data_IF_762989145221
#
_entry.id   IF_762989145221
#
_cell.length_a   1.000
_cell.length_b   1.000
_cell.length_c   1.000
_cell.angle_alpha   90.00
_cell.angle_beta   90.00
_cell.angle_gamma   90.00
#
_symmetry.space_group_name_H-M   'P 1'
#
loop_
_entity.id
_entity.type
_entity.pdbx_description
1 polymer ?
#
# COMPACT_ATOMS: atom_id res chain seq x y z
N UNK A 1 3.06 -24.48 -65.87
CA UNK A 1 2.14 -23.86 -65.36
C UNK A 1 2.78 -23.62 -63.89
N UNK A 2 3.52 -22.26 -64.17
CA UNK A 2 3.26 -20.93 -63.32
C UNK A 2 2.47 -21.40 -61.68
N UNK A 3 2.88 -20.34 -60.91
CA UNK A 3 3.39 -19.20 -60.39
C UNK A 3 3.40 -19.37 -58.69
N UNK A 4 4.66 -18.99 -57.88
CA UNK A 4 5.34 -17.92 -57.60
C UNK A 4 4.49 -16.89 -56.71
N UNK A 5 4.40 -16.10 -55.57
CA UNK A 5 5.66 -15.91 -54.76
C UNK A 5 5.18 -14.99 -53.48
N UNK A 6 6.20 -14.96 -52.49
CA UNK A 6 6.40 -13.43 -52.17
C UNK A 6 5.61 -13.43 -50.55
N UNK A 7 5.98 -13.29 -48.91
CA UNK A 7 7.45 -12.21 -48.91
C UNK A 7 7.30 -12.42 -47.42
N UNK A 8 8.20 -12.91 -46.58
CA UNK A 8 9.30 -12.03 -45.22
C UNK A 8 8.42 -11.42 -44.64
N UNK A 9 9.08 -11.22 -43.19
CA UNK A 9 9.82 -10.20 -42.49
C UNK A 9 10.09 -11.17 -41.07
N UNK A 10 11.14 -11.87 -40.72
CA UNK A 10 12.82 -11.17 -39.84
C UNK A 10 12.12 -10.68 -38.97
N UNK A 11 12.94 -11.37 -37.79
CA UNK A 11 13.68 -10.73 -36.51
C UNK A 11 13.92 -11.82 -35.60
N UNK A 12 14.62 -12.74 -35.70
CA UNK A 12 15.27 -13.16 -34.06
C UNK A 12 16.83 -13.34 -35.06
N UNK A 13 17.51 -11.90 -35.01
CA UNK A 13 18.88 -12.10 -34.64
C UNK A 13 19.80 -12.90 -33.76
N UNK A 14 20.14 -14.14 -33.82
CA UNK A 14 20.78 -14.82 -32.64
C UNK A 14 22.12 -13.48 -32.42
N UNK A 15 22.66 -12.25 -32.10
CA UNK A 15 23.77 -12.27 -31.64
C UNK A 15 24.70 -12.59 -30.68
N UNK A 16 25.68 -12.87 -31.00
CA UNK A 16 27.13 -13.82 -30.42
C UNK A 16 27.74 -11.50 -29.72
N UNK A 17 27.44 -12.16 -28.39
CA UNK A 17 27.71 -11.01 -27.26
C UNK A 17 29.40 -11.61 -27.71
N UNK A 18 29.94 -11.03 -28.23
CA UNK A 18 31.36 -10.71 -28.37
C UNK A 18 31.38 -9.07 -28.14
N UNK A 19 31.69 -8.63 -27.13
CA UNK A 19 32.48 -7.70 -26.19
C UNK A 19 31.58 -6.44 -27.04
N UNK A 20 30.70 -5.81 -25.76
CA UNK A 20 30.10 -4.62 -25.57
C UNK A 20 30.96 -3.77 -24.71
N UNK A 21 31.33 -2.54 -25.05
CA UNK A 21 32.33 -1.51 -24.04
C UNK A 21 31.28 -1.16 -23.19
N UNK A 22 31.37 -1.67 -21.90
CA UNK A 22 31.73 -0.72 -20.44
C UNK A 22 30.74 0.09 -20.75
N UNK A 23 29.65 0.59 -20.69
CA UNK A 23 28.93 1.84 -20.68
C UNK A 23 27.88 1.86 -19.24
N UNK A 24 27.93 2.09 -18.42
CA UNK A 24 27.06 2.70 -16.86
C UNK A 24 26.86 1.02 -16.63
N UNK A 25 27.43 0.31 -15.43
CA UNK A 25 27.26 0.02 -14.35
C UNK A 25 25.73 1.12 -13.66
N UNK A 26 24.02 0.49 -13.91
CA UNK A 26 23.40 0.69 -13.03
C UNK A 26 23.49 0.28 -11.41
N UNK A 27 24.69 0.58 -10.93
CA UNK A 27 24.61 0.25 -9.68
C UNK A 27 23.09 1.22 -9.62
N UNK A 28 21.73 0.99 -9.07
CA UNK A 28 20.84 1.52 -8.32
C UNK A 28 21.05 1.63 -6.89
N UNK A 29 22.05 2.36 -6.22
CA UNK A 29 22.31 2.86 -4.94
C UNK A 29 21.46 1.97 -3.95
N UNK A 30 21.47 0.72 -3.12
CA UNK A 30 21.16 0.65 -2.59
C UNK A 30 21.52 1.67 -0.84
N UNK A 31 21.61 2.46 -1.17
CA UNK A 31 22.36 3.51 -0.13
C UNK A 31 21.07 4.27 0.43
N UNK A 32 20.23 4.70 -0.03
CA UNK A 32 18.91 5.63 0.30
C UNK A 32 18.35 5.35 1.26
N UNK A 33 17.64 4.18 1.23
CA UNK A 33 16.66 3.36 2.26
C UNK A 33 17.17 3.10 3.40
N UNK A 34 17.15 3.26 4.53
CA UNK A 34 17.57 2.51 5.70
C UNK A 34 17.06 1.34 5.92
N UNK A 35 18.06 0.39 6.48
CA UNK A 35 17.64 -0.83 7.07
C UNK A 35 16.26 -1.27 7.65
N UNK A 36 15.64 -0.17 7.96
CA UNK A 36 14.28 -0.31 8.87
C UNK A 36 13.37 -0.38 8.00
N UNK A 37 13.19 -0.05 6.20
CA UNK A 37 12.47 -0.37 5.35
C UNK A 37 12.34 -1.96 4.99
N UNK A 38 11.73 -2.43 4.90
CA UNK A 38 11.06 -3.96 4.10
C UNK A 38 12.25 -3.79 2.69
N UNK A 39 12.93 -4.97 3.02
CA UNK A 39 13.78 -5.79 1.30
C UNK A 39 13.12 -5.02 0.59
N UNK A 40 12.13 -5.59 0.14
CA UNK A 40 11.20 -6.45 -1.50
C UNK A 40 10.65 -4.01 -1.38
N UNK A 41 10.94 -3.64 -0.32
CA UNK A 41 10.81 -1.80 -0.65
C UNK A 41 11.76 -0.87 -1.34
N UNK A 42 12.91 -1.48 -0.76
CA UNK A 42 14.06 -0.70 -0.77
C UNK A 42 14.70 0.02 -1.98
N UNK A 43 14.29 -0.61 -3.05
CA UNK A 43 14.63 -0.68 -4.89
C UNK A 43 13.29 0.56 -5.02
N UNK A 44 12.17 0.41 -5.17
CA UNK A 44 10.76 1.25 -5.20
C UNK A 44 10.22 2.32 -4.45
N UNK A 45 10.94 2.44 -3.04
CA UNK A 45 10.42 3.75 -2.99
C UNK A 45 11.77 4.70 -2.51
N UNK A 46 11.14 6.14 -2.86
CA UNK A 46 11.51 7.23 -2.63
C UNK A 46 11.95 7.79 -1.54
N UNK A 47 13.13 6.76 -0.66
CA UNK A 47 13.73 7.12 0.47
C UNK A 47 14.31 8.31 0.74
N UNK A 48 14.87 8.77 -0.84
CA UNK A 48 16.26 9.95 -0.68
C UNK A 48 14.62 11.59 -1.15
N UNK A 49 13.07 10.73 -0.88
CA UNK A 49 12.83 12.01 -1.28
C UNK A 49 12.91 13.05 -2.21
N UNK A 50 13.77 12.44 -3.34
CA UNK A 50 13.49 12.87 -4.66
C UNK A 50 12.01 13.93 -5.55
N UNK A 51 11.01 13.03 -4.97
CA UNK A 51 9.68 13.69 -5.57
C UNK A 51 8.64 14.58 -5.15
N UNK A 52 9.12 14.83 -4.04
CA UNK A 52 8.50 15.69 -2.69
C UNK A 52 8.99 16.99 -2.43
N UNK A 53 8.14 18.10 -2.14
CA UNK A 53 9.11 19.66 -2.05
C UNK A 53 9.25 19.61 -0.18
N UNK A 54 7.92 18.96 0.69
CA UNK A 54 8.11 18.48 1.90
C UNK A 54 9.02 17.27 2.20
N UNK A 55 8.20 16.28 2.54
CA UNK A 55 7.97 14.89 3.33
C UNK A 55 7.56 13.73 2.38
N UNK A 56 7.92 12.73 2.20
CA UNK A 56 7.53 11.48 1.59
C UNK A 56 7.54 10.52 2.40
N UNK A 57 6.43 9.70 2.75
CA UNK A 57 5.45 8.77 3.44
C UNK A 57 4.94 8.02 2.84
N UNK A 58 5.88 6.68 3.59
CA UNK A 58 5.54 5.13 3.36
C UNK A 58 4.80 4.73 4.15
N UNK A 59 3.35 3.59 3.78
CA UNK A 59 3.28 3.07 4.92
C UNK A 59 3.19 1.74 4.39
N UNK A 60 3.30 0.84 5.59
CA UNK A 60 2.98 -0.80 5.49
C UNK A 60 2.74 -1.30 6.47
N UNK A 61 1.66 -2.22 6.15
CA UNK A 61 1.43 -2.97 7.46
C UNK A 61 0.88 -4.32 7.38
N UNK A 62 1.00 -5.28 8.40
CA UNK A 62 0.58 -6.55 8.16
C UNK A 62 -0.30 -6.90 9.80
N UNK A 63 -1.51 -7.49 8.89
CA UNK A 63 -1.86 -7.85 10.43
C UNK A 63 -2.73 -9.16 9.85
N UNK A 64 -4.34 -9.04 10.63
CA UNK A 64 -5.21 -10.49 10.90
C UNK A 64 -6.39 -10.12 10.99
N UNK A 65 -7.60 -10.35 10.11
CA UNK A 65 -9.00 -11.03 10.73
C UNK A 65 -8.90 -12.14 11.90
N UNK A 66 -9.58 -11.93 12.96
CA UNK A 66 -10.20 -12.87 14.15
C UNK A 66 -11.44 -13.32 13.68
N UNK A 67 -11.94 -14.93 14.04
CA UNK A 67 -13.01 -15.54 14.23
C UNK A 67 -14.30 -14.38 14.31
N UNK A 68 -13.97 -13.97 15.82
CA UNK A 68 -14.88 -13.16 16.17
C UNK A 68 -15.56 -11.64 15.52
N UNK A 69 -14.81 -11.33 13.99
CA UNK A 69 -15.05 -10.38 13.51
C UNK A 69 -14.23 -9.04 13.79
N UNK A 70 -13.48 -9.38 14.54
CA UNK A 70 -12.42 -7.98 14.91
C UNK A 70 -11.21 -8.03 14.00
N UNK A 71 -10.69 -7.06 13.49
CA UNK A 71 -9.23 -7.13 12.82
C UNK A 71 -8.37 -6.49 13.76
N UNK A 72 -6.75 -7.02 13.51
CA UNK A 72 -5.87 -6.36 14.90
C UNK A 72 -4.74 -6.00 13.06
N UNK A 73 -3.94 -5.13 12.95
CA UNK A 73 -3.17 -4.89 12.21
C UNK A 73 -1.68 -3.65 12.78
N UNK A 74 -0.68 -4.07 12.58
CA UNK A 74 0.49 -3.04 12.74
C UNK A 74 0.78 -2.63 11.60
N UNK A 75 0.60 -0.90 11.37
CA UNK A 75 0.73 -0.05 10.42
C UNK A 75 2.23 0.54 10.54
N UNK A 76 3.43 0.72 9.63
CA UNK A 76 4.52 1.22 10.41
C UNK A 76 4.26 2.35 9.13
N UNK A 77 4.86 3.60 9.60
CA UNK A 77 4.76 5.00 8.39
C UNK A 77 6.04 5.16 8.72
N UNK A 78 6.69 4.98 7.48
CA UNK A 78 8.25 5.39 7.21
C UNK A 78 7.76 6.88 6.39
N UNK A 79 8.74 7.93 7.61
CA UNK A 79 9.22 9.26 7.07
C UNK A 79 10.16 9.61 6.61
N UNK A 80 10.46 10.10 5.02
CA UNK A 80 11.65 10.40 4.68
C UNK A 80 11.83 11.67 4.07
N UNK A 81 12.29 13.07 5.13
CA UNK A 81 11.51 14.39 4.82
C UNK A 81 13.25 15.24 4.02
N UNK A 82 13.98 14.00 4.05
CA UNK A 82 15.46 14.61 3.19
C UNK A 82 16.55 15.06 4.55
N UNK A 83 15.84 14.21 5.74
CA UNK A 83 16.55 14.37 6.87
C UNK A 83 17.27 12.67 7.25
N UNK A 84 17.30 12.42 8.68
CA UNK A 84 17.27 11.35 9.21
C UNK A 84 15.74 10.57 9.39
N UNK A 85 15.88 9.35 8.14
CA UNK A 85 14.14 8.81 8.25
C UNK A 85 14.14 8.24 9.65
N UNK A 86 12.70 7.88 9.91
CA UNK A 86 11.75 7.58 11.35
C UNK A 86 11.06 6.70 10.33
N UNK A 87 10.17 6.15 11.79
CA UNK A 87 9.35 5.20 11.65
C UNK A 87 8.22 5.65 12.65
N UNK A 88 7.39 6.03 12.60
CA UNK A 88 6.21 5.93 13.55
C UNK A 88 5.49 4.52 13.05
N UNK A 89 4.57 4.20 14.23
CA UNK A 89 3.91 2.71 14.71
C UNK A 89 2.44 2.79 15.54
N UNK A 90 1.77 2.53 14.41
CA UNK A 90 0.18 2.22 14.49
C UNK A 90 -0.06 0.90 14.85
N UNK A 91 -0.96 0.72 15.94
CA UNK A 91 -1.67 -0.28 16.08
C UNK A 91 -3.34 0.15 16.21
N UNK A 92 -3.80 -0.81 14.33
CA UNK A 92 -5.15 -0.99 14.44
C UNK A 92 -5.85 -1.60 14.93
N UNK A 93 -6.81 -1.32 15.29
CA UNK A 93 -7.99 -2.65 16.01
C UNK A 93 -9.29 -2.10 15.75
N UNK A 94 -10.61 -2.48 15.76
CA UNK A 94 -11.54 -2.39 15.18
C UNK A 94 -12.02 -4.18 15.13
N UNK A 95 -13.79 -4.08 14.77
CA UNK A 95 -14.52 -4.68 13.83
C UNK A 95 -15.35 -4.02 12.97
N UNK A 96 -15.75 -5.63 12.55
CA UNK A 96 -16.47 -5.16 11.36
C UNK A 96 -17.79 -4.48 11.63
N UNK A 97 -18.98 -3.51 10.46
CA UNK A 97 -20.04 -3.04 10.70
C UNK A 97 -20.60 -3.44 9.58
N UNK A 98 -21.75 -2.72 10.06
CA UNK A 98 -22.95 -3.12 8.65
C UNK A 98 -23.27 -1.92 7.84
N UNK A 99 -22.30 -0.97 7.73
CA UNK A 99 -22.05 0.18 7.02
C UNK A 99 -22.11 -0.40 5.71
N UNK A 100 -22.91 0.60 4.59
CA UNK A 100 -22.68 -0.01 3.53
C UNK A 100 -21.82 0.72 2.39
N UNK A 101 -20.54 -0.13 1.85
CA UNK A 101 -19.49 1.06 1.44
C UNK A 101 -19.51 1.57 0.72
N UNK A 102 -21.04 2.02 -0.04
CA UNK A 102 -21.14 3.16 -0.95
C UNK A 102 -21.10 4.50 -0.07
N UNK A 103 -21.49 4.29 1.17
CA UNK A 103 -21.05 5.48 1.56
C UNK A 103 -19.35 6.65 1.56
N UNK A 104 -18.79 5.57 1.03
CA UNK A 104 -17.38 5.84 0.95
C UNK A 104 -16.43 5.91 -0.78
N UNK A 105 -17.96 6.10 -1.18
CA UNK A 105 -17.65 5.49 -2.78
C UNK A 105 -17.50 4.64 -3.57
N UNK A 106 -17.17 3.42 -2.23
CA UNK A 106 -16.30 2.18 -2.90
C UNK A 106 -17.85 1.30 -3.19
N UNK A 107 -18.00 1.32 -4.80
CA UNK A 107 -19.29 0.34 -4.74
C UNK A 107 -19.00 -1.31 -4.73
N UNK A 108 -17.42 -1.65 -4.99
CA UNK A 108 -16.75 -2.92 -4.70
C UNK A 108 -16.27 -3.27 -3.99
N UNK A 109 -16.23 -2.64 -3.16
CA UNK A 109 -15.95 -3.17 -1.40
C UNK A 109 -16.48 -4.20 -0.73
N UNK A 110 -16.07 -5.22 -0.03
CA UNK A 110 -16.88 -6.20 0.53
C UNK A 110 -16.90 -5.82 2.09
N UNK A 111 -16.49 -5.35 2.70
CA UNK A 111 -16.16 -5.19 3.97
C UNK A 111 -15.71 -3.68 4.49
N UNK A 112 -16.40 -3.50 5.39
CA UNK A 112 -15.99 -2.40 6.26
C UNK A 112 -15.76 -2.59 7.66
N UNK A 113 -14.57 -2.35 8.15
CA UNK A 113 -14.63 -2.56 9.76
C UNK A 113 -14.47 -0.77 10.11
N UNK A 114 -15.18 -0.34 11.54
CA UNK A 114 -14.87 0.49 12.32
C UNK A 114 -13.50 0.45 12.60
N UNK A 115 -13.05 0.75 12.87
CA UNK A 115 -11.63 1.17 13.28
C UNK A 115 -10.68 2.34 14.18
N UNK A 116 -9.83 2.07 15.08
CA UNK A 116 -9.22 2.69 15.82
C UNK A 116 -7.47 2.80 15.53
N UNK A 117 -6.50 3.75 14.79
CA UNK A 117 -5.55 3.52 15.13
C UNK A 117 -4.63 4.28 16.19
N UNK A 118 -4.10 3.18 17.05
CA UNK A 118 -3.28 3.72 18.46
C UNK A 118 -1.95 4.26 17.64
N UNK A 119 -1.81 5.45 17.85
CA UNK A 119 0.39 5.56 18.07
C UNK A 119 0.90 5.36 18.94
N UNK A 120 1.80 4.21 18.92
CA UNK A 120 2.21 2.86 19.89
C UNK A 120 3.47 3.31 20.06
N UNK A 121 4.10 4.31 18.99
CA UNK A 121 6.11 4.05 18.84
C UNK A 121 5.96 5.55 18.02
N UNK A 122 6.18 6.37 18.77
CA UNK A 122 6.23 7.86 18.13
C UNK A 122 7.67 8.61 18.04
N UNK A 123 8.70 8.24 16.77
CA UNK A 123 9.94 8.41 16.89
C UNK A 123 10.19 9.72 16.02
N UNK A 124 9.19 9.65 15.12
CA UNK A 124 9.44 10.86 13.93
C UNK A 124 8.91 12.32 14.67
N UNK A 125 8.29 12.47 16.08
CA UNK A 125 7.60 13.56 16.38
C UNK A 125 6.91 14.71 15.07
N UNK A 126 6.35 13.69 14.13
CA UNK A 126 4.99 14.20 13.29
C UNK A 126 3.83 14.52 13.85
N UNK A 127 3.43 15.94 13.58
CA UNK A 127 1.47 15.53 13.58
C UNK A 127 0.73 15.68 12.59
N UNK A 128 0.35 14.16 12.84
CA UNK A 128 -0.87 13.17 11.90
C UNK A 128 -1.67 13.56 12.26
N UNK A 129 -2.43 14.96 12.52
CA UNK A 129 -4.02 15.27 12.45
C UNK A 129 -4.56 15.08 11.47
N UNK A 130 -3.82 16.14 10.38
CA UNK A 130 -4.40 15.90 9.16
C UNK A 130 -4.51 15.09 8.24
N UNK A 131 -4.05 13.84 8.52
CA UNK A 131 -3.62 12.72 7.99
C UNK A 131 -4.67 11.86 8.40
N UNK A 132 -5.26 12.21 9.18
CA UNK A 132 -6.54 11.52 9.93
C UNK A 132 -7.83 12.22 10.15
N UNK A 133 -7.65 13.15 9.41
CA UNK A 133 -9.09 13.99 9.24
C UNK A 133 -9.45 15.22 10.24
N UNK A 134 -8.35 15.51 10.76
CA UNK A 134 -8.13 16.70 11.72
C UNK A 134 -8.44 16.28 13.53
N UNK A 135 -8.11 15.27 13.12
CA UNK A 135 -8.61 14.31 15.03
C UNK A 135 -7.20 15.08 15.77
N UNK A 136 -7.29 15.68 16.83
CA UNK A 136 -6.14 16.46 17.37
C UNK A 136 -5.71 15.50 17.96
N UNK A 137 -5.85 14.16 18.58
CA UNK A 137 -4.88 13.44 18.79
C UNK A 137 -5.41 11.86 19.14
N UNK A 138 -4.46 10.77 18.81
CA UNK A 138 -4.75 9.01 18.69
C UNK A 138 -5.58 9.13 20.56
N UNK A 139 -6.28 8.00 20.55
CA UNK A 139 -6.22 7.31 19.48
C UNK A 139 -7.57 7.66 17.91
N UNK A 140 -7.11 7.92 16.42
CA UNK A 140 -7.80 8.53 15.51
C UNK A 140 -8.97 7.12 15.11
N UNK A 141 -9.77 7.94 14.68
CA UNK A 141 -11.41 6.53 14.15
C UNK A 141 -11.83 7.12 12.85
N UNK A 142 -11.77 5.65 12.62
CA UNK A 142 -11.94 5.88 11.38
C UNK A 142 -12.52 4.42 10.53
N UNK A 143 -12.15 4.10 9.24
CA UNK A 143 -12.87 2.96 8.76
C UNK A 143 -12.17 2.30 7.73
N UNK A 144 -11.48 0.95 7.71
CA UNK A 144 -10.74 0.23 6.80
C UNK A 144 -12.11 -0.25 5.83
N UNK A 145 -11.73 -0.36 4.46
CA UNK A 145 -12.80 -0.56 3.69
C UNK A 145 -11.51 -1.62 2.56
N UNK A 146 -11.85 -3.37 2.28
CA UNK A 146 -11.72 -3.84 1.44
C UNK A 146 -11.87 -4.32 0.13
N UNK A 147 -11.32 -4.04 -0.81
CA UNK A 147 -11.84 -4.49 -2.08
C UNK A 147 -10.80 -5.20 -2.64
N UNK A 148 -11.45 -6.82 -3.01
CA UNK A 148 -10.60 -7.69 -3.51
C UNK A 148 -10.82 -7.76 -4.79
N UNK A 149 -11.76 -6.51 -5.90
CA UNK A 149 -11.84 -6.82 -6.68
C UNK A 149 -10.88 -5.71 -7.67
N UNK A 150 -11.12 -5.95 -8.93
CA UNK A 150 -10.28 -4.97 -9.96
C UNK A 150 -11.05 -3.80 -10.43
N UNK A 151 -10.58 -2.83 -11.37
CA UNK A 151 -11.39 -1.81 -12.05
C UNK A 151 -12.59 -2.15 -12.62
N UNK A 152 -12.24 -3.79 -12.77
CA UNK A 152 -13.87 -3.79 -13.69
C UNK A 152 -15.09 -4.69 -12.47
N UNK A 153 -14.46 -4.61 -11.38
CA UNK A 153 -15.66 -5.17 -10.87
C UNK A 153 -15.64 -6.68 -10.85
N UNK A 154 -14.30 -7.77 -10.97
CA UNK A 154 -14.34 -8.46 -11.09
C UNK A 154 -12.93 -9.00 -9.88
N UNK A 155 -12.98 -9.94 -9.43
CA UNK A 155 -12.29 -10.77 -8.49
C UNK A 155 -10.60 -10.68 -8.73
N UNK A 156 -9.68 -10.35 -7.86
CA UNK A 156 -8.15 -10.12 -8.40
C UNK A 156 -7.75 -11.39 -8.11
N UNK A 157 -7.31 -12.12 -9.34
CA UNK A 157 -6.81 -13.29 -9.59
C UNK A 157 -5.49 -13.71 -8.59
N UNK A 158 -5.00 -13.03 -8.27
CA UNK A 158 -3.68 -12.56 -7.53
C UNK A 158 -3.74 -12.49 -6.00
N UNK A 159 -5.10 -12.27 -5.59
CA UNK A 159 -5.42 -12.01 -3.93
C UNK A 159 -5.51 -10.93 -3.46
N UNK A 160 -4.73 -10.06 -4.77
CA UNK A 160 -4.18 -8.02 -4.57
C UNK A 160 -5.79 -7.71 -4.13
N UNK A 161 -5.63 -7.08 -3.12
CA UNK A 161 -6.79 -5.80 -2.50
C UNK A 161 -6.41 -4.52 -2.77
N UNK A 162 -7.39 -3.72 -2.99
CA UNK A 162 -6.92 -2.21 -2.46
C UNK A 162 -8.13 -2.24 -1.11
N UNK A 163 -7.00 -1.36 -0.24
CA UNK A 163 -7.18 -0.99 1.21
C UNK A 163 -7.79 0.62 1.13
N UNK A 164 -8.70 0.74 1.13
CA UNK A 164 -9.34 2.53 1.85
C UNK A 164 -9.45 2.78 3.25
N UNK A 165 -8.05 3.46 3.77
CA UNK A 165 -8.53 3.76 5.10
C UNK A 165 -9.27 5.21 4.93
N UNK A 166 -10.34 5.28 5.56
CA UNK A 166 -11.24 6.46 5.82
C UNK A 166 -10.84 7.16 7.55
N UNK A 167 -10.22 7.70 7.63
CA UNK A 167 -10.31 8.41 8.81
C UNK A 167 -11.57 9.50 9.49
N UNK A 168 -12.18 9.48 10.12
CA UNK A 168 -13.44 10.39 10.15
C UNK A 168 -13.16 11.71 11.31
N UNK A 169 -13.73 12.97 10.96
CA UNK A 169 -13.65 14.08 12.11
C UNK A 169 -14.47 13.68 12.94
N UNK A 170 -14.98 14.84 13.79
CA UNK A 170 -16.08 14.97 14.20
C UNK A 170 -17.41 15.39 14.08
N UNK A 171 -17.04 15.79 12.44
CA UNK A 171 -17.93 15.90 11.89
C UNK A 171 -18.74 14.45 10.88
N UNK A 172 -18.14 13.80 11.20
CA UNK A 172 -18.49 12.53 9.94
C UNK A 172 -17.73 12.64 8.55
N UNK A 173 -17.09 13.58 8.42
CA UNK A 173 -16.56 13.57 7.36
C UNK A 173 -15.28 12.82 7.54
N UNK A 174 -15.09 12.35 6.26
CA UNK A 174 -13.97 11.49 6.10
C UNK A 174 -12.70 12.04 4.69
N UNK A 175 -11.62 11.51 5.03
CA UNK A 175 -10.38 11.56 4.07
C UNK A 175 -10.03 10.13 3.56
N UNK A 176 -9.63 10.09 1.92
CA UNK A 176 -9.63 8.61 2.00
C UNK A 176 -7.83 8.23 1.73
N UNK A 177 -7.20 7.40 2.46
CA UNK A 177 -5.85 6.77 2.27
C UNK A 177 -5.62 5.89 1.50
N UNK A 178 -5.44 5.41 -0.08
CA UNK A 178 -5.54 4.56 -0.41
C UNK A 178 -3.96 4.15 -0.28
N UNK A 179 -3.99 2.36 -0.01
CA UNK A 179 -2.75 1.26 -0.25
C UNK A 179 -3.39 0.24 -1.09
N UNK A 180 -2.36 -0.57 -1.11
CA UNK A 180 -2.35 -1.54 -2.14
C UNK A 180 -1.45 -2.88 -1.20
N UNK A 181 -2.59 -3.90 -1.17
CA UNK A 181 -2.04 -5.24 -0.44
C UNK A 181 -2.23 -6.65 -1.27
N UNK A 182 -2.41 -7.54 -0.41
CA UNK A 182 -2.70 -9.07 -0.31
C UNK A 182 -3.64 -9.54 0.62
N UNK A 183 -4.85 -10.01 0.60
CA UNK A 183 -4.99 -10.77 1.63
C UNK A 183 -5.51 -12.48 1.65
N UNK A 184 -4.54 -12.92 2.37
CA UNK A 184 -4.43 -14.20 2.51
C UNK A 184 -5.42 -15.48 2.96
N UNK A 185 -6.13 -16.43 2.67
CA UNK A 185 -6.41 -17.03 3.42
C UNK A 185 -5.86 -18.19 4.08
N UNK A 186 -5.71 -17.91 5.47
CA UNK A 186 -4.78 -19.31 6.40
C UNK A 186 -5.77 -20.54 6.63
N UNK A 187 -6.69 -20.16 6.67
CA UNK A 187 -7.92 -21.56 6.85
C UNK A 187 -8.75 -22.30 5.28
N UNK A 188 -9.03 -23.24 5.40
CA UNK A 188 -9.44 -24.05 4.44
C UNK A 188 -11.58 -23.70 4.55
N UNK A 189 -11.91 -23.11 5.75
CA UNK A 189 -13.27 -22.55 5.66
C UNK A 189 -13.89 -21.35 4.92
N UNK A 190 -14.55 -21.25 4.20
CA UNK A 190 -15.13 -20.13 3.84
C UNK A 190 -15.45 -19.25 4.79
N UNK A 191 -14.31 -18.17 3.78
CA UNK A 191 -14.41 -17.21 5.24
C UNK A 191 -13.89 -15.73 4.64
N UNK A 192 -14.25 -14.80 5.31
CA UNK A 192 -12.95 -13.63 5.26
C UNK A 192 -11.84 -13.98 5.09
N UNK A 193 -10.44 -13.43 4.41
CA UNK A 193 -9.10 -13.79 4.65
C UNK A 193 -8.73 -13.54 6.07
N UNK A 194 -7.78 -14.25 6.38
CA UNK A 194 -7.50 -14.15 8.18
C UNK A 194 -5.95 -13.51 8.21
N UNK A 195 -5.19 -13.11 7.16
CA UNK A 195 -3.67 -12.69 7.01
C UNK A 195 -4.35 -11.01 5.52
N UNK A 196 -3.97 -10.14 6.42
CA UNK A 196 -3.31 -9.12 5.43
C UNK A 196 -2.05 -8.61 5.78
N UNK A 197 -1.71 -7.88 4.34
CA UNK A 197 -0.41 -7.14 4.17
C UNK A 197 -0.66 -6.03 3.15
N UNK A 198 -0.24 -5.18 3.58
CA UNK A 198 -0.29 -3.94 2.07
C UNK A 198 0.59 -2.28 2.45
N UNK A 199 0.82 -2.13 1.48
CA UNK A 199 1.87 -0.78 1.32
C UNK A 199 1.23 0.05 0.62
N UNK A 200 1.52 1.54 0.94
CA UNK A 200 0.97 2.93 -0.31
C UNK A 200 2.36 3.13 -1.02
N UNK A 201 1.99 3.69 -2.22
CA UNK A 201 2.60 4.00 -2.90
C UNK A 201 3.67 5.10 -2.58
N UNK A 202 3.43 5.33 -1.49
CA UNK A 202 3.94 7.24 -1.31
C UNK A 202 3.43 8.31 -0.79
N UNK A 203 3.37 8.74 -0.18
CA UNK A 203 2.31 10.16 0.39
C UNK A 203 2.93 11.47 -0.16
N UNK A 204 2.97 12.30 -0.67
CA UNK A 204 3.55 13.89 0.03
C UNK A 204 2.92 14.50 0.68
N UNK A 205 4.04 15.16 1.77
CA UNK A 205 3.10 15.91 2.92
C UNK A 205 4.14 17.08 2.80
N UNK A 206 4.01 17.90 2.99
CA UNK A 206 4.44 19.70 2.76
C UNK A 206 4.40 20.10 4.01
#
# INVERSE_FOLDING_TARGET
MLLVLFLACDKYKIVKVDEIQDSASTEVDDGACPETVPEEYRYIWDCANDSCGGAMVYRNAVGESLADGSISVVEDWFVFDGETPCVDRFEITGAITDINPEVFNCSTCEEVFEIQWNLVDATCGWNWKTSFADQEEPPYNGYLLLDTHNSFGQRNPDDAMRVLAAPINNQNQYQILESRGTATPTSEQDGYPEDYAWSSSGDCYE
#
